data_IF_317149021487
#
_entry.id   IF_317149021487
#
_cell.length_a   1.000
_cell.length_b   1.000
_cell.length_c   1.000
_cell.angle_alpha   90.00
_cell.angle_beta   90.00
_cell.angle_gamma   90.00
#
_symmetry.space_group_name_H-M   'P 1'
#
loop_
_entity.id
_entity.type
_entity.pdbx_description
1 polymer ?
#
# COMPACT_ATOMS: atom_id res chain seq x y z
N UNK A 1 -25.63 22.24 -16.76
CA UNK A 1 -25.71 21.32 -17.72
C UNK A 1 -25.61 19.76 -16.59
N UNK A 2 -25.75 18.85 -15.85
CA UNK A 2 -26.45 17.98 -15.52
C UNK A 2 -27.55 18.39 -14.88
N UNK A 3 -28.49 19.44 -14.50
CA UNK A 3 -29.24 19.86 -14.26
C UNK A 3 -30.02 20.83 -15.19
N UNK A 4 -29.94 20.23 -16.74
CA UNK A 4 -30.33 20.64 -17.58
C UNK A 4 -30.51 19.69 -18.37
N UNK A 5 -29.58 18.51 -18.23
CA UNK A 5 -29.65 16.93 -18.37
C UNK A 5 -31.21 16.25 -17.92
N UNK A 6 -31.08 16.34 -16.69
CA UNK A 6 -31.94 16.06 -16.14
C UNK A 6 -33.48 16.81 -15.60
N UNK A 7 -33.42 18.09 -16.57
CA UNK A 7 -34.34 18.79 -16.06
C UNK A 7 -35.82 18.16 -16.25
N UNK A 8 -36.13 17.27 -17.23
CA UNK A 8 -37.49 16.71 -17.42
C UNK A 8 -37.60 15.22 -17.00
N UNK A 9 -36.41 14.54 -16.25
CA UNK A 9 -36.68 13.28 -15.83
C UNK A 9 -37.42 12.99 -14.75
N UNK A 10 -38.41 11.77 -15.51
CA UNK A 10 -39.68 11.27 -14.18
C UNK A 10 -39.54 10.46 -14.13
N UNK A 11 -38.04 9.49 -14.47
CA UNK A 11 -38.10 8.14 -14.03
C UNK A 11 -37.78 8.17 -12.34
N UNK A 12 -38.75 7.06 -11.45
CA UNK A 12 -38.61 7.36 -10.40
C UNK A 12 -38.61 5.60 -9.76
N UNK A 13 -37.69 5.48 -8.51
CA UNK A 13 -37.29 4.59 -8.00
C UNK A 13 -37.41 4.89 -5.92
N UNK A 14 -38.31 3.82 -5.81
CA UNK A 14 -38.15 3.86 -4.53
C UNK A 14 -37.47 3.36 -3.79
N UNK A 15 -37.04 4.03 -2.90
CA UNK A 15 -35.75 3.75 -1.78
C UNK A 15 -35.88 2.64 -1.56
N UNK A 16 -34.93 2.14 -1.33
CA UNK A 16 -35.08 0.39 -0.98
C UNK A 16 -35.49 0.51 0.57
N UNK A 17 -34.68 1.15 1.64
CA UNK A 17 -34.51 1.54 2.92
C UNK A 17 -36.14 2.38 3.50
N UNK A 18 -36.70 3.15 2.92
CA UNK A 18 -37.33 4.03 2.67
C UNK A 18 -38.66 4.07 1.72
N UNK A 19 -39.48 2.64 2.06
CA UNK A 19 -40.52 2.35 0.71
C UNK A 19 -41.46 3.91 0.72
N UNK A 20 -41.29 4.69 1.65
CA UNK A 20 -42.45 6.22 1.13
C UNK A 20 -41.56 6.82 0.21
N UNK A 21 -40.06 6.73 0.28
CA UNK A 21 -39.32 7.95 -0.97
C UNK A 21 -39.11 7.61 -1.67
N UNK A 22 -39.93 8.90 -2.60
CA UNK A 22 -39.41 8.31 -4.39
C UNK A 22 -38.26 9.21 -4.67
N UNK A 23 -37.18 8.51 -5.14
CA UNK A 23 -36.11 9.10 -5.44
C UNK A 23 -36.29 9.01 -7.26
N UNK A 24 -35.60 10.60 -7.29
CA UNK A 24 -35.98 10.58 -8.96
C UNK A 24 -34.44 10.13 -9.30
N UNK A 25 -34.13 9.67 -10.80
CA UNK A 25 -32.98 9.00 -11.15
C UNK A 25 -32.54 9.36 -12.32
N UNK A 26 -31.48 10.00 -12.77
CA UNK A 26 -30.49 9.94 -13.96
C UNK A 26 -30.44 8.67 -14.76
N UNK A 27 -30.99 9.64 -16.00
CA UNK A 27 -31.05 8.40 -16.98
C UNK A 27 -30.00 7.62 -17.03
N UNK A 28 -30.01 6.51 -17.37
CA UNK A 28 -28.64 5.51 -17.51
C UNK A 28 -27.37 6.10 -18.13
N UNK A 29 -27.60 6.57 -19.27
CA UNK A 29 -26.45 7.42 -20.03
C UNK A 29 -25.46 8.08 -19.37
N UNK A 30 -26.35 9.28 -18.26
CA UNK A 30 -25.81 10.33 -17.69
C UNK A 30 -25.10 9.21 -16.59
N UNK A 31 -25.83 8.38 -15.61
CA UNK A 31 -25.07 7.45 -14.84
C UNK A 31 -24.00 7.12 -15.51
N UNK A 32 -23.75 6.45 -16.87
CA UNK A 32 -22.65 6.07 -17.12
C UNK A 32 -21.67 6.65 -17.34
N UNK A 33 -21.86 7.93 -17.65
CA UNK A 33 -20.86 9.20 -18.39
C UNK A 33 -20.61 9.53 -16.77
N UNK A 34 -21.40 9.66 -15.96
CA UNK A 34 -20.32 9.83 -14.74
C UNK A 34 -20.17 9.07 -13.77
N UNK A 35 -19.89 7.77 -14.26
CA UNK A 35 -19.14 6.54 -13.92
C UNK A 35 -17.92 6.56 -14.51
N UNK A 36 -17.83 6.71 -15.86
CA UNK A 36 -17.01 6.81 -16.56
C UNK A 36 -15.75 7.74 -16.32
N UNK A 37 -16.66 9.02 -15.82
CA UNK A 37 -15.50 10.10 -15.33
C UNK A 37 -15.04 10.18 -14.08
N UNK A 38 -15.42 9.35 -13.52
CA UNK A 38 -14.19 8.78 -12.01
C UNK A 38 -13.23 7.73 -12.05
N UNK A 39 -13.68 6.66 -13.24
CA UNK A 39 -12.78 5.38 -13.62
C UNK A 39 -11.58 5.34 -13.14
N UNK A 40 -11.13 6.36 -13.44
CA UNK A 40 -9.35 6.52 -13.40
C UNK A 40 -8.81 6.86 -12.04
N UNK A 41 -9.83 7.03 -10.91
CA UNK A 41 -9.46 7.09 -10.15
C UNK A 41 -9.09 5.66 -9.01
N UNK A 42 -8.02 5.53 -8.25
CA UNK A 42 -8.16 4.02 -7.53
C UNK A 42 -8.90 3.85 -6.75
N UNK A 43 -9.56 5.23 -6.15
CA UNK A 43 -10.48 4.04 -4.95
C UNK A 43 -11.75 3.51 -5.15
N UNK A 44 -12.09 2.54 -4.98
CA UNK A 44 -12.93 1.48 -4.61
C UNK A 44 -13.14 1.16 -6.07
N UNK A 45 -12.08 1.38 -6.69
CA UNK A 45 -12.29 1.28 -8.20
C UNK A 45 -13.03 -0.51 -8.87
N UNK A 46 -12.88 -1.77 -7.93
CA UNK A 46 -13.14 -2.70 -8.32
C UNK A 46 -14.78 -2.76 -8.33
N UNK A 47 -15.04 -1.81 -7.60
CA UNK A 47 -17.03 -1.41 -7.51
C UNK A 47 -17.24 -0.82 -8.85
N UNK A 48 -16.18 0.48 -8.99
CA UNK A 48 -16.53 1.10 -9.84
C UNK A 48 -16.95 0.67 -10.78
N UNK A 49 -15.03 -0.05 -12.02
CA UNK A 49 -15.25 -0.82 -12.68
C UNK A 49 -16.46 -2.22 -13.25
N UNK A 50 -17.05 -2.21 -11.60
CA UNK A 50 -17.98 -3.48 -12.08
C UNK A 50 -19.17 -2.47 -12.65
N UNK A 51 -19.63 -1.41 -11.92
CA UNK A 51 -20.69 -0.32 -12.05
C UNK A 51 -20.81 -0.43 -13.49
N UNK A 52 -19.72 0.55 -13.41
CA UNK A 52 -19.50 0.76 -15.10
C UNK A 52 -19.73 -0.14 -16.02
N UNK A 53 -19.45 -1.85 -16.20
CA UNK A 53 -19.95 -2.37 -17.01
C UNK A 53 -21.16 -2.95 -16.94
N UNK A 54 -21.76 -2.88 -15.72
CA UNK A 54 -23.39 -3.34 -15.73
C UNK A 54 -24.05 -2.13 -16.44
N UNK A 55 -23.81 -0.74 -16.21
CA UNK A 55 -24.96 0.21 -16.95
C UNK A 55 -24.13 0.10 -18.54
N UNK A 56 -23.40 -0.04 -19.27
CA UNK A 56 -22.67 -0.16 -20.70
C UNK A 56 -23.36 -1.36 -20.56
N UNK A 57 -24.19 -2.65 -20.01
CA UNK A 57 -24.90 -3.80 -20.41
C UNK A 57 -26.31 -3.02 -20.48
N UNK A 58 -26.51 -2.47 -19.81
CA UNK A 58 -27.59 -1.81 -19.53
C UNK A 58 -28.56 -1.23 -20.53
N UNK A 59 -27.23 -0.34 -21.06
CA UNK A 59 -27.32 0.49 -22.36
C UNK A 59 -27.98 -0.31 -23.58
N UNK A 60 -27.50 -1.66 -23.91
CA UNK A 60 -26.84 -2.61 -24.78
C UNK A 60 -25.46 -2.14 -25.69
N UNK A 61 -24.75 -1.70 -24.77
CA UNK A 61 -23.06 -1.47 -25.38
C UNK A 61 -22.70 -2.48 -25.65
N UNK A 62 -22.83 -3.49 -24.82
CA UNK A 62 -22.34 -4.92 -24.74
C UNK A 62 -23.25 -5.90 -25.72
N UNK A 63 -23.44 -5.86 -26.44
CA UNK A 63 -24.53 -6.59 -27.01
C UNK A 63 -23.46 -7.61 -27.79
N UNK A 64 -23.44 -8.73 -27.75
CA UNK A 64 -22.49 -9.80 -27.80
C UNK A 64 -21.79 -10.23 -29.20
N UNK A 65 -20.70 -9.89 -29.51
CA UNK A 65 -19.69 -10.67 -30.68
C UNK A 65 -18.44 -11.24 -29.23
N UNK A 66 -18.33 -11.99 -29.08
CA UNK A 66 -16.60 -11.93 -28.34
C UNK A 66 -15.53 -11.75 -29.38
N UNK A 67 -15.60 -12.02 -30.42
CA UNK A 67 -14.80 -11.15 -31.38
C UNK A 67 -14.63 -10.12 -31.81
N UNK A 68 -15.30 -8.85 -31.42
CA UNK A 68 -15.83 -7.72 -31.95
C UNK A 68 -15.01 -7.13 -30.13
N UNK A 69 -14.83 -5.43 -30.47
CA UNK A 69 -13.81 -4.69 -29.18
C UNK A 69 -15.03 -4.33 -28.26
N UNK A 70 -15.36 -4.70 -27.42
CA UNK A 70 -15.40 -3.07 -26.53
C UNK A 70 -15.33 -1.71 -27.06
N UNK A 71 -15.98 -1.13 -27.36
CA UNK A 71 -16.03 0.25 -28.25
C UNK A 71 -16.40 0.88 -26.93
N UNK A 72 -15.92 2.19 -26.68
CA UNK A 72 -16.01 3.17 -25.88
C UNK A 72 -17.73 3.75 -26.18
N UNK A 73 -18.58 3.52 -25.82
CA UNK A 73 -20.09 3.94 -26.06
C UNK A 73 -19.60 4.80 -26.60
N UNK A 74 -20.85 4.99 -27.69
CA UNK A 74 -21.51 5.75 -28.74
C UNK A 74 -22.33 7.05 -27.79
N UNK A 75 -21.68 7.69 -27.74
CA UNK A 75 -22.49 8.88 -26.30
C UNK A 75 -22.82 10.25 -27.61
N UNK A 76 -24.26 10.56 -27.08
CA UNK A 76 -24.79 11.67 -27.66
C UNK A 76 -23.62 13.09 -27.39
N UNK A 77 -23.26 14.02 -28.41
CA UNK A 77 -22.52 15.05 -27.98
C UNK A 77 -22.85 15.83 -26.74
N UNK A 78 -23.76 16.23 -25.89
CA UNK A 78 -23.81 16.66 -24.90
C UNK A 78 -23.67 15.59 -23.60
N UNK A 79 -23.76 14.55 -23.90
CA UNK A 79 -23.17 13.22 -22.87
C UNK A 79 -21.28 13.61 -22.85
N UNK A 80 -21.08 13.67 -24.18
CA UNK A 80 -19.61 13.94 -24.31
C UNK A 80 -18.98 14.74 -23.87
N UNK A 81 -19.59 15.89 -24.01
CA UNK A 81 -19.56 17.50 -23.19
C UNK A 81 -19.68 17.18 -22.04
N UNK A 82 -20.19 16.53 -21.48
CA UNK A 82 -20.59 16.28 -19.72
C UNK A 82 -19.15 15.34 -19.04
N UNK A 83 -19.16 14.03 -20.03
CA UNK A 83 -17.86 13.46 -19.15
C UNK A 83 -16.68 14.20 -19.47
N UNK A 84 -16.61 15.02 -20.55
CA UNK A 84 -15.54 15.96 -21.15
C UNK A 84 -14.92 16.93 -19.20
N UNK A 85 -16.10 17.36 -19.13
CA UNK A 85 -15.96 18.44 -18.32
C UNK A 85 -15.81 17.85 -17.11
N UNK A 86 -16.81 17.07 -16.65
CA UNK A 86 -16.43 15.95 -15.74
C UNK A 86 -15.24 15.75 -15.31
N UNK A 87 -14.49 14.89 -16.13
CA UNK A 87 -12.68 14.95 -16.27
C UNK A 87 -12.09 15.95 -15.84
N UNK A 88 -12.14 16.60 -15.96
CA UNK A 88 -11.46 18.40 -15.93
C UNK A 88 -11.95 18.84 -14.71
N UNK A 89 -13.08 18.76 -14.00
CA UNK A 89 -13.36 18.91 -12.88
C UNK A 89 -12.78 18.12 -11.53
N UNK A 90 -12.82 16.76 -11.76
CA UNK A 90 -11.89 15.86 -11.37
C UNK A 90 -10.54 15.82 -11.28
N UNK A 91 -9.98 16.16 -12.24
CA UNK A 91 -8.27 16.59 -12.42
C UNK A 91 -8.20 17.88 -11.65
N UNK A 92 -8.96 18.96 -11.69
CA UNK A 92 -9.06 20.31 -11.16
C UNK A 92 -8.69 20.47 -9.25
N UNK A 93 -10.21 19.18 -9.24
CA UNK A 93 -9.92 19.14 -7.72
C UNK A 93 -8.73 18.40 -7.20
N UNK A 94 -8.20 17.17 -7.96
CA UNK A 94 -7.33 16.09 -7.56
C UNK A 94 -5.92 17.10 -7.16
N UNK A 95 -5.87 18.33 -8.46
CA UNK A 95 -4.48 19.03 -8.58
C UNK A 95 -4.41 20.28 -7.01
N UNK A 96 -6.01 20.16 -6.70
CA UNK A 96 -5.74 21.70 -5.56
C UNK A 96 -5.90 20.51 -4.26
N UNK A 97 -6.07 18.92 -3.90
CA UNK A 97 -5.72 18.07 -3.22
C UNK A 97 -4.09 18.12 -2.70
N UNK A 98 -3.44 17.99 -3.98
CA UNK A 98 -2.43 17.66 -4.01
C UNK A 98 -1.62 19.40 -3.50
N UNK A 99 -1.27 19.85 -2.68
CA UNK A 99 -0.46 21.03 -2.06
C UNK A 99 0.48 21.10 -2.94
N UNK A 100 0.52 22.08 -4.08
CA UNK A 100 1.57 22.21 -4.72
C UNK A 100 2.86 23.28 -4.61
N UNK A 101 2.61 23.26 -3.65
CA UNK A 101 3.95 24.43 -2.93
C UNK A 101 5.04 23.10 -2.20
N UNK A 102 4.96 21.89 -2.25
CA UNK A 102 5.32 21.35 -1.37
C UNK A 102 6.59 19.79 -2.31
N UNK A 103 6.63 20.03 -3.15
CA UNK A 103 6.92 18.98 -4.06
C UNK A 103 7.49 19.08 -5.05
N UNK A 104 8.64 19.04 -5.46
CA UNK A 104 9.44 19.01 -6.38
C UNK A 104 8.79 18.44 -7.60
N UNK A 105 9.13 18.48 -9.22
CA UNK A 105 8.16 17.20 -9.63
C UNK A 105 9.03 16.28 -9.72
N UNK A 106 10.03 15.99 -9.36
CA UNK A 106 11.25 15.23 -9.17
C UNK A 106 10.60 13.86 -8.44
N UNK A 107 10.59 14.63 -7.29
CA UNK A 107 9.84 14.07 -5.70
C UNK A 107 8.98 13.67 -6.12
N UNK A 108 7.78 13.77 -6.77
CA UNK A 108 6.42 13.46 -6.94
C UNK A 108 6.44 11.75 -7.45
N UNK A 109 7.39 12.11 -8.81
CA UNK A 109 7.55 10.38 -9.26
C UNK A 109 8.43 9.73 -8.64
N UNK A 110 9.07 9.90 -7.94
CA UNK A 110 9.86 9.61 -6.81
C UNK A 110 9.35 8.64 -5.66
N UNK A 111 8.65 9.25 -5.05
CA UNK A 111 7.96 8.60 -3.40
C UNK A 111 6.50 7.83 -4.23
N UNK A 112 5.90 7.54 -5.51
CA UNK A 112 5.32 6.39 -6.01
C UNK A 112 6.15 5.56 -6.67
N UNK A 113 7.63 5.56 -6.89
CA UNK A 113 8.42 4.51 -7.49
C UNK A 113 9.17 3.88 -6.40
N UNK A 114 8.94 4.73 -5.06
CA UNK A 114 10.18 4.14 -3.71
C UNK A 114 9.91 2.92 -3.31
N UNK A 115 8.72 1.98 -4.05
CA UNK A 115 8.71 0.94 -3.98
C UNK A 115 9.88 0.47 -4.78
N UNK A 116 11.28 0.41 -4.79
CA UNK A 116 12.15 0.61 -6.03
C UNK A 116 12.12 -1.05 -6.09
N UNK A 117 11.36 -1.20 -7.43
CA UNK A 117 11.23 -2.30 -7.95
C UNK A 117 12.67 -3.07 -7.75
N UNK A 118 12.48 -4.48 -7.06
CA UNK A 118 13.64 -5.07 -6.60
C UNK A 118 14.29 -5.42 -8.09
N UNK A 119 15.17 -4.78 -8.25
CA UNK A 119 15.81 -4.85 -9.83
C UNK A 119 17.04 -6.56 -10.01
N UNK A 120 15.81 -7.17 -9.61
CA UNK A 120 16.07 -8.93 -10.20
C UNK A 120 15.95 -9.27 -11.94
N UNK A 121 15.55 -8.56 -12.78
CA UNK A 121 15.18 -8.59 -14.13
C UNK A 121 14.67 -7.25 -14.73
N UNK A 122 14.89 -6.51 -15.80
CA UNK A 122 14.12 -5.23 -16.40
C UNK A 122 12.82 -5.74 -16.69
N UNK A 123 12.32 -4.59 -16.68
CA UNK A 123 10.70 -4.45 -17.20
C UNK A 123 10.73 -5.03 -18.69
N UNK A 124 11.66 -5.12 -19.50
CA UNK A 124 11.55 -5.35 -20.81
C UNK A 124 11.66 -7.15 -20.63
N UNK A 125 12.72 -7.61 -20.19
CA UNK A 125 13.01 -9.01 -19.99
C UNK A 125 12.12 -9.84 -19.45
N UNK A 126 11.10 -9.13 -18.69
CA UNK A 126 9.77 -10.07 -17.99
C UNK A 126 8.94 -10.60 -19.00
N UNK A 127 8.56 -9.37 -20.03
CA UNK A 127 7.66 -9.40 -21.39
C UNK A 127 8.23 -10.72 -21.99
N UNK A 128 9.61 -10.95 -21.68
CA UNK A 128 9.44 -12.52 -22.90
C UNK A 128 9.25 -13.80 -22.48
N UNK A 129 8.64 -13.35 -20.93
CA UNK A 129 8.41 -14.62 -20.10
C UNK A 129 6.80 -14.89 -20.29
N UNK A 130 6.24 -13.54 -20.38
CA UNK A 130 4.94 -13.61 -20.22
C UNK A 130 4.54 -13.19 -22.12
N UNK A 131 5.08 -13.08 -22.99
CA UNK A 131 4.66 -13.26 -24.39
C UNK A 131 3.98 -14.35 -24.94
N UNK A 132 2.74 -13.79 -25.85
CA UNK A 132 1.75 -14.76 -26.27
C UNK A 132 2.02 -14.99 -27.74
N UNK A 133 3.39 -14.63 -28.29
CA UNK A 133 3.84 -15.65 -29.30
C UNK A 133 5.48 -15.40 -29.72
N UNK A 134 6.11 -15.03 -30.55
CA UNK A 134 7.34 -15.56 -30.83
C UNK A 134 8.23 -14.42 -30.13
N UNK A 135 7.85 -13.13 -30.19
CA UNK A 135 8.29 -11.75 -29.25
C UNK A 135 7.34 -11.10 -28.41
N UNK A 136 7.50 -10.70 -27.52
CA UNK A 136 6.73 -9.54 -27.07
C UNK A 136 6.06 -8.24 -27.68
N UNK A 137 4.05 -8.40 -27.76
CA UNK A 137 3.51 -7.26 -28.12
C UNK A 137 3.63 -6.16 -28.69
N UNK A 138 4.30 -5.35 -27.05
CA UNK A 138 4.78 -4.20 -27.31
C UNK A 138 5.91 -4.05 -28.48
N UNK A 139 6.97 -4.55 -28.71
CA UNK A 139 7.97 -4.55 -29.25
C UNK A 139 7.57 -4.06 -31.10
N UNK A 140 6.61 -4.50 -31.07
CA UNK A 140 6.04 -4.38 -32.49
C UNK A 140 4.98 -3.11 -32.80
N UNK A 141 4.65 -2.48 -31.86
CA UNK A 141 4.01 -1.56 -31.52
C UNK A 141 5.08 -0.58 -31.29
N UNK A 142 6.22 -0.46 -31.16
CA UNK A 142 7.24 1.08 -30.73
C UNK A 142 7.75 1.13 -32.44
N UNK A 143 7.58 2.45 -32.55
CA UNK A 143 8.54 2.95 -33.88
C UNK A 143 10.30 3.42 -33.17
N UNK A 144 10.41 3.45 -31.93
CA UNK A 144 11.81 3.78 -31.50
C UNK A 144 11.81 2.67 -30.30
N UNK A 145 12.62 1.71 -31.09
CA UNK A 145 12.53 0.21 -30.03
C UNK A 145 13.57 0.99 -28.29
N UNK A 146 14.24 2.25 -28.02
CA UNK A 146 14.78 2.45 -26.97
C UNK A 146 13.68 3.29 -26.49
N UNK A 147 12.54 4.00 -26.63
CA UNK A 147 11.15 4.35 -25.88
C UNK A 147 10.27 3.49 -25.47
N UNK A 148 10.05 3.61 -24.08
CA UNK A 148 8.65 2.78 -24.18
C UNK A 148 7.21 3.17 -24.41
N UNK A 149 7.45 4.42 -25.00
CA UNK A 149 6.28 4.04 -26.13
C UNK A 149 5.33 3.90 -26.92
N UNK A 150 4.78 3.06 -26.85
CA UNK A 150 4.04 2.55 -27.70
C UNK A 150 2.79 3.29 -28.54
N UNK A 151 2.99 2.89 -30.24
CA UNK A 151 1.99 3.76 -31.13
C UNK A 151 0.64 3.70 -31.43
N UNK A 152 0.21 4.37 -31.18
CA UNK A 152 -1.49 4.29 -31.41
C UNK A 152 -2.16 3.45 -32.71
N UNK A 153 -1.10 4.31 -33.78
CA UNK A 153 -1.68 3.82 -34.67
C UNK A 153 -0.91 2.75 -35.43
N UNK A 154 -0.18 1.94 -34.72
CA UNK A 154 0.69 0.41 -34.82
C UNK A 154 -0.53 -0.13 -33.98
N UNK A 155 -0.98 0.35 -32.69
CA UNK A 155 -1.59 -0.67 -31.69
C UNK A 155 -4.14 -0.50 -32.52
N UNK A 156 -3.75 0.39 -33.51
CA UNK A 156 -5.18 0.27 -34.41
C UNK A 156 -5.16 -0.86 -35.25
N UNK A 157 -3.78 -1.40 -35.93
CA UNK A 157 -3.78 -1.63 -36.96
C UNK A 157 -3.79 -3.45 -36.83
N UNK A 158 -3.25 -3.84 -35.49
CA UNK A 158 -3.49 -5.47 -35.53
C UNK A 158 -4.72 -5.70 -34.56
N UNK A 159 -5.19 -6.93 -34.48
CA UNK A 159 -6.31 -7.57 -34.50
C UNK A 159 -6.72 -7.10 -32.80
N UNK A 160 -8.04 -7.70 -32.47
CA UNK A 160 -8.69 -7.41 -31.23
C UNK A 160 -7.66 -8.28 -30.38
N UNK A 161 -7.71 -9.83 -30.61
CA UNK A 161 -7.17 -10.50 -29.94
C UNK A 161 -5.79 -9.76 -29.19
N UNK A 162 -5.26 -9.56 -30.56
CA UNK A 162 -3.64 -9.17 -29.99
C UNK A 162 -3.91 -7.78 -29.15
N UNK A 163 -4.46 -7.07 -29.35
CA UNK A 163 -4.94 -5.52 -28.75
C UNK A 163 -5.43 -6.43 -27.16
N UNK A 164 -5.81 -7.25 -26.80
CA UNK A 164 -6.21 -7.78 -25.32
C UNK A 164 -4.80 -8.67 -24.96
N UNK A 165 -4.32 -9.57 -25.63
CA UNK A 165 -2.81 -9.97 -25.48
C UNK A 165 -1.89 -8.60 -24.82
N UNK A 166 -1.42 -7.78 -25.58
CA UNK A 166 -0.54 -7.16 -25.22
C UNK A 166 -1.34 -6.17 -24.04
N UNK A 167 -2.31 -6.03 -23.66
CA UNK A 167 -2.76 -5.16 -22.48
C UNK A 167 -2.42 -6.60 -21.04
N UNK A 168 -2.18 -7.48 -21.43
CA UNK A 168 -2.61 -8.58 -20.66
C UNK A 168 -1.23 -8.94 -20.56
N UNK A 169 -0.26 -8.63 -21.25
CA UNK A 169 1.43 -8.74 -21.12
C UNK A 169 1.66 -7.97 -20.33
N UNK A 170 1.29 -6.93 -20.31
CA UNK A 170 1.61 -5.52 -19.92
C UNK A 170 1.19 -5.75 -18.13
N UNK A 171 0.26 -6.42 -18.05
CA UNK A 171 -0.63 -6.30 -16.55
C UNK A 171 0.43 -7.92 -15.83
N UNK A 172 0.45 -8.28 -16.38
CA UNK A 172 1.44 -9.64 -16.18
C UNK A 172 3.13 -9.42 -15.94
N UNK A 173 3.56 -8.64 -16.54
CA UNK A 173 4.95 -8.17 -16.38
C UNK A 173 4.72 -7.19 -14.94
N UNK A 174 3.98 -6.01 -14.65
CA UNK A 174 4.11 -5.06 -13.61
C UNK A 174 3.34 -6.42 -12.30
N UNK A 175 2.41 -7.28 -12.52
CA UNK A 175 2.35 -8.53 -11.64
C UNK A 175 3.52 -9.04 -11.06
N UNK A 176 4.31 -9.58 -12.45
CA UNK A 176 5.34 -10.33 -11.64
C UNK A 176 6.25 -9.74 -10.95
N UNK A 177 6.48 -8.06 -11.35
CA UNK A 177 7.88 -7.08 -11.51
C UNK A 177 7.43 -6.78 -9.95
N UNK A 178 6.39 -6.00 -9.43
CA UNK A 178 6.12 -5.15 -8.57
C UNK A 178 5.39 -6.55 -7.27
N UNK A 179 4.62 -7.42 -7.92
CA UNK A 179 4.52 -8.16 -6.50
C UNK A 179 4.80 -9.54 -6.19
N UNK A 180 4.79 -10.34 -7.23
CA UNK A 180 5.47 -12.07 -7.01
C UNK A 180 7.30 -12.08 -6.42
N UNK A 181 7.50 -11.05 -8.03
CA UNK A 181 9.13 -11.41 -7.78
C UNK A 181 9.24 -10.27 -6.27
N UNK A 182 8.72 -9.15 -6.10
CA UNK A 182 8.99 -8.53 -5.26
C UNK A 182 8.52 -9.18 -3.56
N UNK A 183 7.85 -10.35 -3.36
CA UNK A 183 6.99 -10.93 -2.60
C UNK A 183 5.88 -10.16 -1.72
N UNK A 184 5.98 -9.17 -2.34
CA UNK A 184 4.87 -8.26 -1.70
C UNK A 184 3.49 -9.32 -1.59
N UNK A 185 2.97 -9.72 -2.43
CA UNK A 185 1.83 -11.22 -2.39
C UNK A 185 2.41 -12.08 -2.88
N UNK A 186 1.61 -13.29 -2.35
CA UNK A 186 1.46 -14.52 -2.69
C UNK A 186 0.55 -15.24 -4.06
N UNK A 187 -0.10 -14.33 -4.17
CA UNK A 187 -1.38 -14.72 -4.92
C UNK A 187 -1.20 -13.81 -6.41
N UNK A 188 -1.33 -14.98 -7.56
CA UNK A 188 -1.37 -14.10 -8.56
C UNK A 188 -2.43 -13.86 -9.31
N UNK A 189 -3.87 -14.00 -8.24
CA UNK A 189 -4.47 -13.14 -9.23
C UNK A 189 -5.14 -11.84 -8.47
N UNK A 190 -4.65 -11.73 -6.94
CA UNK A 190 -4.77 -10.50 -6.52
C UNK A 190 -3.64 -9.72 -7.21
N UNK A 191 -2.72 -10.12 -7.41
CA UNK A 191 -1.26 -9.55 -7.77
C UNK A 191 -1.72 -8.76 -9.10
N UNK A 192 -2.07 -9.86 -10.25
CA UNK A 192 -2.74 -9.12 -11.87
C UNK A 192 -4.11 -8.61 -11.41
N UNK A 193 -5.05 -8.36 -11.16
CA UNK A 193 -6.24 -7.78 -10.45
C UNK A 193 -5.54 -6.43 -10.30
N UNK A 194 -4.35 -6.29 -9.04
CA UNK A 194 -4.00 -4.73 -9.25
C UNK A 194 -2.78 -4.29 -9.57
N UNK A 195 -2.64 -5.06 -10.81
CA UNK A 195 -2.12 -4.45 -12.01
C UNK A 195 -2.86 -3.68 -12.53
N UNK A 196 -3.49 -4.61 -13.18
CA UNK A 196 -4.75 -4.21 -14.03
C UNK A 196 -5.30 -2.89 -13.79
N UNK A 197 -5.63 -3.22 -12.51
CA UNK A 197 -6.41 -1.81 -12.05
C UNK A 197 -5.63 -0.29 -12.02
N UNK A 198 -4.20 -0.62 -12.20
CA UNK A 198 -2.90 0.45 -12.21
C UNK A 198 -2.88 0.98 -13.22
N UNK A 199 -2.96 -0.03 -14.60
CA UNK A 199 -2.84 0.20 -16.32
C UNK A 199 -4.20 1.09 -16.45
N UNK A 200 -5.33 0.45 -15.68
CA UNK A 200 -6.89 1.17 -15.89
C UNK A 200 -6.41 2.96 -15.05
N UNK A 201 -6.04 2.98 -14.34
CA UNK A 201 -5.95 4.66 -13.16
C UNK A 201 -4.59 5.32 -13.97
N UNK A 202 -3.24 5.01 -12.99
CA UNK A 202 -2.22 5.61 -12.69
C UNK A 202 -1.33 5.26 -13.59
N UNK A 203 -0.84 4.22 -14.30
CA UNK A 203 0.22 3.51 -14.99
C UNK A 203 -0.31 4.09 -16.09
N UNK A 204 -0.84 4.31 -17.02
CA UNK A 204 -1.20 4.78 -18.48
C UNK A 204 -2.23 5.77 -18.30
N UNK A 205 -1.90 6.83 -19.13
CA UNK A 205 -3.03 8.25 -19.53
C UNK A 205 -3.40 7.65 -21.34
N UNK A 206 -4.69 8.29 -21.31
CA UNK A 206 -4.74 8.34 -22.95
C UNK A 206 -5.54 7.27 -23.50
N UNK A 207 -5.48 6.90 -24.68
CA UNK A 207 -6.18 5.61 -24.87
C UNK A 207 -5.83 4.53 -25.06
N UNK A 208 -4.68 3.95 -24.36
CA UNK A 208 -4.66 2.90 -23.88
C UNK A 208 -5.31 2.66 -22.66
N UNK A 209 -5.51 2.83 -21.81
CA UNK A 209 -5.65 3.17 -20.40
C UNK A 209 -7.59 3.21 -20.33
N UNK A 210 -8.04 3.59 -21.51
CA UNK A 210 -9.49 3.62 -22.12
C UNK A 210 -9.77 2.55 -22.99
N UNK A 211 -9.04 1.98 -23.58
CA UNK A 211 -8.74 0.35 -23.90
C UNK A 211 -9.24 -0.60 -23.06
N UNK A 212 -7.94 -0.45 -22.13
CA UNK A 212 -8.12 -1.58 -20.68
C UNK A 212 -9.48 -1.37 -20.08
N UNK A 213 -9.79 -0.35 -19.76
CA UNK A 213 -10.95 0.10 -18.78
C UNK A 213 -12.37 -0.90 -19.76
N UNK A 214 -12.52 -0.12 -21.01
CA UNK A 214 -13.20 -0.40 -21.99
C UNK A 214 -13.67 -2.72 -22.28
N UNK A 215 -12.19 -3.25 -21.93
CA UNK A 215 -12.08 -4.27 -21.99
C UNK A 215 -11.74 -5.03 -21.11
N UNK A 216 -12.38 -4.25 -20.09
CA UNK A 216 -11.84 -4.99 -18.08
C UNK A 216 -12.53 -6.49 -17.96
N UNK A 217 -13.66 -6.82 -18.90
CA UNK A 217 -13.96 -8.19 -18.42
C UNK A 217 -13.73 -8.90 -19.09
N UNK A 218 -13.05 -8.56 -20.14
CA UNK A 218 -12.09 -9.77 -20.94
C UNK A 218 -10.92 -9.71 -20.60
N UNK A 219 -10.24 -8.57 -19.83
CA UNK A 219 -9.14 -8.36 -19.44
C UNK A 219 -8.96 -9.51 -17.88
N UNK A 220 -9.58 -9.36 -16.90
CA UNK A 220 -9.91 -9.50 -15.67
C UNK A 220 -9.40 -11.34 -15.60
N UNK A 221 -9.83 -11.91 -17.11
CA UNK A 221 -9.12 -13.22 -16.62
C UNK A 221 -7.81 -13.41 -16.75
N UNK A 222 -7.06 -14.04 -15.99
CA UNK A 222 -5.68 -14.54 -15.77
C UNK A 222 -5.58 -16.36 -16.81
N UNK A 223 -4.85 -15.58 -17.69
CA UNK A 223 -4.36 -17.22 -18.28
C UNK A 223 -3.44 -17.85 -18.40
N UNK A 224 -2.20 -17.27 -17.51
CA UNK A 224 -1.38 -17.91 -17.27
C UNK A 224 -0.32 -18.01 -15.70
N UNK A 225 0.21 -18.91 -15.86
CA UNK A 225 0.93 -19.35 -14.39
C UNK A 225 1.88 -18.19 -14.26
N UNK A 226 1.41 -17.30 -13.56
CA UNK A 226 2.34 -16.19 -12.93
C UNK A 226 3.49 -16.90 -12.04
N UNK A 227 2.81 -17.49 -11.17
CA UNK A 227 3.45 -17.79 -9.69
C UNK A 227 4.27 -18.85 -10.42
N UNK A 228 4.80 -20.19 -11.10
CA UNK A 228 5.79 -20.94 -12.00
C UNK A 228 7.08 -19.87 -12.41
N UNK A 229 6.42 -18.71 -13.03
CA UNK A 229 7.19 -17.69 -13.76
C UNK A 229 8.28 -16.82 -12.41
N UNK A 230 7.16 -16.69 -11.64
CA UNK A 230 7.81 -15.69 -10.22
C UNK A 230 9.25 -16.34 -9.60
N UNK A 231 8.37 -17.92 -9.63
CA UNK A 231 9.78 -19.31 -8.93
C UNK A 231 10.60 -19.70 -9.17
N UNK A 232 10.64 -19.49 -10.66
CA UNK A 232 11.84 -19.69 -11.57
C UNK A 232 13.10 -18.40 -11.59
N UNK A 233 12.36 -17.40 -11.74
CA UNK A 233 12.98 -16.23 -11.66
C UNK A 233 13.68 -16.12 -10.39
N UNK A 234 12.91 -16.31 -9.00
CA UNK A 234 13.26 -16.11 -7.99
C UNK A 234 14.72 -17.11 -7.64
N UNK A 235 14.27 -18.24 -8.63
CA UNK A 235 15.52 -18.95 -8.01
C UNK A 235 16.42 -19.08 -9.02
N UNK A 236 16.57 -18.60 -9.94
CA UNK A 236 17.98 -18.21 -10.79
C UNK A 236 18.21 -17.03 -10.40
N UNK A 237 17.73 -15.92 -9.72
CA UNK A 237 18.02 -15.02 -8.73
C UNK A 237 18.02 -14.60 -7.55
N UNK A 238 18.55 -15.35 -7.28
CA UNK A 238 18.25 -15.23 -5.56
C UNK A 238 19.06 -13.75 -5.03
N UNK A 239 18.12 -13.55 -4.46
CA UNK A 239 18.81 -12.15 -3.75
C UNK A 239 19.75 -12.36 -3.00
N UNK A 240 20.82 -11.66 -3.36
CA UNK A 240 21.58 -11.15 -2.42
C UNK A 240 20.72 -10.55 -0.77
N UNK A 241 20.92 -11.58 0.06
CA UNK A 241 20.79 -11.21 1.34
C UNK A 241 21.34 -9.67 1.79
N UNK A 242 20.90 -8.54 1.79
CA UNK A 242 21.54 -7.53 2.21
C UNK A 242 22.74 -7.47 3.09
N UNK A 243 23.95 -8.07 2.96
CA UNK A 243 24.59 -8.13 3.40
C UNK A 243 24.51 -6.65 4.74
N UNK A 244 23.94 -7.13 6.03
CA UNK A 244 23.83 -6.08 6.82
C UNK A 244 25.34 -5.29 6.79
N UNK A 245 25.19 -3.88 5.87
CA UNK A 245 26.37 -2.92 5.47
C UNK A 245 27.21 -3.20 7.20
N UNK A 246 28.22 -3.66 7.20
CA UNK A 246 28.90 -3.67 8.65
C UNK A 246 28.54 -2.41 9.20
N UNK A 247 27.67 -2.07 10.17
CA UNK A 247 27.85 -0.70 10.91
C UNK A 247 29.47 -0.60 11.11
N UNK A 248 30.06 0.41 10.39
CA UNK A 248 31.41 0.48 10.45
C UNK A 248 30.88 1.86 11.95
N UNK A 249 30.92 1.61 13.09
CA UNK A 249 31.30 2.53 14.13
C UNK A 249 32.38 2.98 13.74
N UNK A 250 32.63 4.47 14.44
CA UNK A 250 34.01 4.71 14.41
C UNK A 250 35.10 4.23 15.62
N UNK A 251 36.22 4.27 15.83
CA UNK A 251 36.83 3.59 16.47
C UNK A 251 36.59 3.44 17.71
N UNK A 252 36.10 4.63 18.51
CA UNK A 252 35.49 5.16 19.96
C UNK A 252 34.56 4.62 20.23
N UNK A 253 33.25 4.11 19.30
CA UNK A 253 31.87 3.92 19.50
C UNK A 253 32.14 2.34 19.75
N UNK A 254 33.08 1.41 18.59
CA UNK A 254 33.30 0.42 18.62
C UNK A 254 34.50 0.32 20.27
N UNK A 255 35.41 0.78 20.61
CA UNK A 255 35.69 0.54 21.85
C UNK A 255 35.09 0.27 23.20
N UNK A 256 34.20 1.34 22.77
CA UNK A 256 32.42 1.24 23.56
C UNK A 256 31.96 0.04 24.19
N UNK A 257 31.81 -0.59 22.90
CA UNK A 257 30.90 -1.79 22.69
C UNK A 257 31.76 -3.06 22.96
N UNK A 258 33.20 -3.13 22.86
CA UNK A 258 33.47 -4.24 22.70
C UNK A 258 34.03 -4.40 24.35
N UNK A 259 33.93 -3.33 25.06
CA UNK A 259 34.06 -3.32 26.76
C UNK A 259 33.00 -3.88 27.29
N UNK A 260 31.96 -3.06 26.81
CA UNK A 260 30.85 -3.72 27.59
C UNK A 260 30.12 -5.61 27.15
N UNK A 261 30.81 -5.75 25.94
CA UNK A 261 29.78 -6.86 25.21
C UNK A 261 29.97 -8.07 26.67
N UNK A 262 31.62 -8.15 27.31
CA UNK A 262 30.89 -9.57 28.06
C UNK A 262 30.05 -9.65 29.38
N UNK A 263 29.81 -8.63 29.63
CA UNK A 263 28.64 -8.10 30.60
C UNK A 263 26.85 -7.51 29.85
N UNK A 264 27.28 -8.20 28.35
CA UNK A 264 25.98 -8.45 27.88
C UNK A 264 25.12 -9.57 27.86
N UNK A 265 23.39 -9.49 28.01
CA UNK A 265 22.79 -10.88 28.01
C UNK A 265 21.95 -10.49 26.72
N UNK A 266 21.57 -11.14 25.78
CA UNK A 266 20.46 -11.30 25.02
C UNK A 266 19.56 -11.64 25.81
N UNK A 267 18.15 -11.10 25.60
CA UNK A 267 16.59 -11.52 26.04
C UNK A 267 16.03 -12.45 25.26
N UNK A 268 15.91 -13.10 24.83
CA UNK A 268 15.02 -14.10 23.54
C UNK A 268 13.83 -14.04 23.51
N UNK A 269 13.44 -14.10 24.89
CA UNK A 269 11.63 -14.30 24.44
C UNK A 269 11.43 -12.86 25.37
N UNK A 270 10.03 -12.39 25.45
CA UNK A 270 8.95 -11.88 25.55
C UNK A 270 7.58 -12.19 25.41
N UNK A 271 6.85 -12.04 26.66
CA UNK A 271 5.43 -12.19 26.69
C UNK A 271 5.04 -11.66 25.17
N UNK A 272 4.15 -12.84 24.40
CA UNK A 272 3.56 -12.09 23.41
C UNK A 272 2.13 -10.82 23.62
N UNK A 273 2.94 -10.09 22.53
CA UNK A 273 1.75 -8.59 22.41
C UNK A 273 0.64 -9.35 21.69
N UNK A 274 -0.78 -8.99 21.83
CA UNK A 274 -1.57 -9.30 21.36
C UNK A 274 -2.60 -8.43 20.94
N UNK A 275 -3.16 -8.22 19.66
CA UNK A 275 -4.17 -7.20 18.73
C UNK A 275 -5.16 -7.87 18.81
N UNK A 276 -6.11 -7.05 18.77
CA UNK A 276 -7.37 -7.64 18.74
C UNK A 276 -8.19 -6.66 17.59
N UNK A 277 -8.82 -7.43 16.80
CA UNK A 277 -9.69 -6.51 15.22
C UNK A 277 -8.61 -6.52 14.35
N UNK A 278 -7.43 -6.95 13.79
CA UNK A 278 -6.56 -6.69 12.82
C UNK A 278 -5.82 -7.95 12.26
N UNK A 279 -6.27 -8.20 10.81
CA UNK A 279 -6.29 -9.31 9.92
C UNK A 279 -4.56 -9.44 9.52
N UNK A 280 -3.87 -8.65 9.76
CA UNK A 280 -2.56 -8.97 9.58
C UNK A 280 -1.67 -7.75 10.43
N UNK A 281 -1.08 -8.47 10.90
CA UNK A 281 0.24 -7.36 11.95
C UNK A 281 1.81 -8.37 11.98
N UNK A 282 2.46 -7.65 11.89
CA UNK A 282 3.74 -8.32 12.39
C UNK A 282 4.46 -7.46 13.58
N UNK A 283 4.76 -8.11 14.61
CA UNK A 283 5.36 -7.56 16.07
C UNK A 283 6.90 -8.23 16.31
N UNK A 284 7.79 -7.44 16.61
CA UNK A 284 9.13 -8.14 16.61
C UNK A 284 9.32 -7.08 18.09
N UNK A 285 9.44 -8.17 19.22
CA UNK A 285 10.60 -7.22 20.29
C UNK A 285 11.86 -8.35 20.79
N UNK A 286 12.34 -7.60 20.85
CA UNK A 286 14.23 -8.12 21.14
C UNK A 286 14.91 -6.95 22.39
N UNK A 287 15.59 -7.48 23.33
CA UNK A 287 16.53 -6.79 23.96
C UNK A 287 17.59 -7.13 24.66
N UNK A 288 18.31 -6.57 24.94
CA UNK A 288 19.27 -6.81 25.75
C UNK A 288 19.68 -6.05 27.47
N UNK A 289 20.04 -7.15 28.33
CA UNK A 289 20.61 -6.86 29.48
C UNK A 289 21.80 -6.85 29.81
N UNK A 290 22.21 -5.20 30.44
CA UNK A 290 23.46 -5.40 30.43
C UNK A 290 23.90 -4.89 31.86
N UNK A 291 25.05 -5.59 32.16
CA UNK A 291 25.18 -5.63 34.02
C UNK A 291 26.12 -4.65 33.85
N UNK A 292 26.49 -3.94 35.19
CA UNK A 292 27.46 -2.89 35.71
C UNK A 292 28.75 -3.77 35.57
N UNK A 293 30.00 -3.25 34.86
CA UNK A 293 31.41 -4.16 35.16
C UNK A 293 31.84 -4.14 36.71
N UNK A 294 31.42 -2.67 37.22
CA UNK A 294 32.00 -1.97 38.77
C UNK A 294 30.95 -2.83 39.70
N UNK A 295 29.64 -3.09 38.98
CA UNK A 295 28.95 -3.70 40.21
C UNK A 295 28.03 -4.33 39.19
N UNK A 296 27.98 -5.75 40.14
CA UNK A 296 26.99 -6.69 39.50
C UNK A 296 25.67 -7.17 39.86
N UNK A 297 25.22 -6.23 40.89
CA UNK A 297 23.99 -5.82 41.66
C UNK A 297 23.09 -4.87 40.74
N UNK A 298 23.64 -4.01 39.84
CA UNK A 298 23.37 -2.98 38.92
C UNK A 298 22.99 -3.55 37.52
N UNK A 299 22.44 -3.72 36.84
CA UNK A 299 21.79 -3.52 35.17
C UNK A 299 20.73 -2.94 34.95
N UNK A 300 21.44 -2.55 33.47
CA UNK A 300 19.95 -1.77 32.50
C UNK A 300 19.64 -2.99 31.49
N UNK A 301 18.62 -2.99 31.45
CA UNK A 301 17.56 -3.42 29.98
C UNK A 301 17.58 -2.28 28.82
N UNK A 302 17.42 -3.27 27.63
CA UNK A 302 17.31 -2.03 26.59
C UNK A 302 16.30 -3.41 25.91
N UNK A 303 15.36 -2.63 25.95
CA UNK A 303 14.10 -3.17 25.02
C UNK A 303 13.49 -2.54 23.46
N UNK A 304 14.07 -3.45 22.38
CA UNK A 304 13.39 -2.78 20.89
C UNK A 304 11.83 -3.56 20.45
N UNK A 305 11.31 -2.56 20.58
CA UNK A 305 10.13 -3.25 20.11
C UNK A 305 9.79 -2.77 17.98
N UNK A 306 9.03 -3.53 17.57
CA UNK A 306 8.84 -2.89 16.28
C UNK A 306 7.52 -3.38 15.82
N UNK A 307 6.52 -2.74 15.46
CA UNK A 307 5.22 -2.91 14.91
C UNK A 307 5.11 -2.96 13.84
N UNK A 308 4.14 -3.40 12.76
CA UNK A 308 3.72 -3.00 11.60
C UNK A 308 2.60 -3.58 11.49
N UNK A 309 1.65 -2.89 10.82
CA UNK A 309 -0.10 -3.01 10.44
C UNK A 309 -0.20 -2.78 9.66
N UNK A 310 -0.91 -3.74 8.72
CA UNK A 310 -1.72 -3.43 7.72
C UNK A 310 -3.25 -3.48 7.52
N UNK A 311 -3.78 -2.28 6.86
CA UNK A 311 -5.56 -2.18 7.00
C UNK A 311 -6.23 -2.82 5.28
N UNK A 312 -6.22 -3.90 5.44
CA UNK A 312 -6.76 -4.00 3.60
C UNK A 312 -7.66 -3.26 3.38
N UNK A 313 -8.75 -2.73 4.05
CA UNK A 313 -9.70 -1.89 3.87
C UNK A 313 -8.84 -0.47 3.62
N UNK A 314 -8.42 0.00 3.86
CA UNK A 314 -7.80 1.51 3.16
C UNK A 314 -6.73 1.78 2.49
N UNK A 315 -5.75 0.91 2.69
CA UNK A 315 -4.66 0.49 2.14
C UNK A 315 -3.74 1.04 3.29
N UNK A 316 -3.78 2.05 4.20
CA UNK A 316 -3.01 2.67 5.15
C UNK A 316 -2.18 1.36 5.81
N UNK A 317 -0.77 2.34 5.92
CA UNK A 317 0.65 0.57 6.74
C UNK A 317 0.70 1.91 7.88
N UNK A 318 0.39 1.08 8.71
CA UNK A 318 0.97 2.14 10.43
C UNK A 318 2.03 1.04 10.73
N UNK A 319 3.26 1.85 11.03
CA UNK A 319 4.24 1.25 11.72
C UNK A 319 4.88 2.22 12.82
N UNK A 320 4.88 1.51 13.55
CA UNK A 320 5.60 1.79 15.04
C UNK A 320 7.49 1.52 15.55
N UNK A 321 8.15 2.23 16.27
CA UNK A 321 9.12 1.17 16.97
C UNK A 321 9.75 2.12 17.98
N UNK A 322 9.98 1.62 19.38
CA UNK A 322 9.98 2.25 20.28
C UNK A 322 11.09 1.53 20.95
N UNK A 323 12.32 2.32 21.83
CA UNK A 323 13.55 1.92 22.54
C UNK A 323 13.56 2.10 23.80
N UNK A 324 13.61 1.11 24.85
CA UNK A 324 13.15 1.53 26.03
C UNK A 324 14.16 0.83 26.96
N UNK A 325 14.77 1.65 27.63
CA UNK A 325 15.96 1.75 28.25
C UNK A 325 15.41 2.02 29.64
N UNK A 326 15.89 0.74 30.88
CA UNK A 326 15.38 1.17 32.43
C UNK A 326 16.42 -0.01 32.78
N UNK A 327 16.12 0.24 34.41
CA UNK A 327 16.65 -0.54 35.03
C UNK A 327 16.12 -2.26 35.27
N UNK A 328 17.12 -3.11 35.45
CA UNK A 328 16.55 -4.76 34.83
C UNK A 328 15.70 -4.85 35.91
N UNK A 329 15.51 -4.75 37.23
CA UNK A 329 14.56 -5.05 38.67
C UNK A 329 13.22 -4.23 38.67
N UNK A 330 13.32 -2.94 37.52
CA UNK A 330 12.04 -2.60 37.19
C UNK A 330 11.31 -3.65 36.28
N UNK A 331 11.83 -4.22 35.07
CA UNK A 331 11.44 -5.24 34.08
C UNK A 331 10.92 -6.26 35.21
N UNK A 332 11.69 -6.54 36.31
CA UNK A 332 11.04 -8.15 36.93
C UNK A 332 9.77 -7.99 37.78
N UNK A 333 9.57 -6.33 38.09
CA UNK A 333 8.66 -5.76 39.01
C UNK A 333 7.49 -6.00 37.84
N UNK A 334 7.89 -4.96 36.94
CA UNK A 334 6.20 -4.74 35.91
C UNK A 334 5.73 -6.38 34.96
N UNK A 335 6.47 -7.32 34.92
CA UNK A 335 6.09 -9.08 34.60
C UNK A 335 5.61 -9.31 35.62
N UNK A 336 6.16 -9.27 37.72
CA UNK A 336 5.07 -10.00 38.30
C UNK A 336 3.77 -9.11 38.34
N UNK A 337 3.82 -8.61 38.37
CA UNK A 337 1.87 -7.40 38.14
C UNK A 337 0.94 -7.96 37.52
N UNK A 338 0.57 -8.79 38.37
CA UNK A 338 -1.23 -9.77 37.44
C UNK A 338 -1.90 -8.04 37.12
N UNK A 339 -1.71 -7.86 36.16
CA UNK A 339 -2.87 -6.37 35.56
C UNK A 339 -3.88 -6.84 36.15
N UNK A 340 -4.16 -6.19 37.24
CA UNK A 340 -5.58 -6.17 37.74
C UNK A 340 -6.03 -4.35 37.29
N UNK A 341 -6.24 -4.55 35.90
CA UNK A 341 -7.19 -4.37 35.08
C UNK A 341 -8.66 -2.86 35.65
N UNK A 342 -7.46 -1.62 36.48
CA UNK A 342 -8.32 -0.45 37.10
C UNK A 342 -8.03 0.61 36.52
N UNK A 343 -7.58 0.87 35.37
CA UNK A 343 -7.02 2.24 34.55
C UNK A 343 -8.15 2.34 33.60
N UNK A 344 -8.29 3.75 33.54
CA UNK A 344 -9.56 4.09 32.46
C UNK A 344 -8.93 3.95 30.96
N UNK A 345 -7.97 4.24 31.15
CA UNK A 345 -6.99 4.16 29.63
C UNK A 345 -6.84 2.55 29.19
N UNK A 346 -7.90 1.77 28.11
CA UNK A 346 -8.08 0.62 28.18
C UNK A 346 -8.57 0.86 26.63
N UNK A 347 -7.47 0.38 25.42
CA UNK A 347 -7.74 0.38 24.50
C UNK A 347 -8.03 -1.19 23.62
N UNK A 348 -9.45 -1.42 23.46
CA UNK A 348 -9.83 -2.42 22.56
C UNK A 348 -9.04 -3.29 22.25
N UNK A 349 -7.96 -2.60 21.45
CA UNK A 349 -7.40 -3.22 20.40
C UNK A 349 -6.06 -3.60 20.88
N UNK A 350 -5.23 -3.16 21.40
CA UNK A 350 -3.55 -3.19 21.89
C UNK A 350 -3.03 -3.93 23.21
N UNK A 351 -3.25 -5.00 23.71
CA UNK A 351 -2.46 -5.63 24.80
C UNK A 351 -1.06 -5.92 24.88
N UNK A 352 -0.43 -5.06 25.76
CA UNK A 352 1.47 -4.83 25.71
C UNK A 352 1.28 -5.49 27.07
N UNK A 353 1.35 -6.34 27.47
CA UNK A 353 2.05 -6.95 28.59
C UNK A 353 2.76 -6.68 29.58
N UNK A 354 3.95 -5.49 28.93
CA UNK A 354 5.07 -4.66 29.46
C UNK A 354 4.48 -3.04 29.50
N UNK A 355 3.52 -2.75 28.86
CA UNK A 355 3.20 -1.55 28.44
C UNK A 355 4.40 -0.76 28.87
N UNK A 356 5.09 -1.16 27.31
CA UNK A 356 6.45 0.09 26.93
C UNK A 356 6.38 0.44 25.48
N UNK A 357 5.49 -0.75 24.61
CA UNK A 357 5.31 0.78 23.41
C UNK A 357 4.31 1.37 23.39
N UNK A 358 4.56 2.65 23.33
CA UNK A 358 3.35 2.98 22.26
C UNK A 358 2.50 2.30 21.29
N UNK A 359 1.19 3.26 20.84
CA UNK A 359 0.58 2.77 19.82
C UNK A 359 -0.16 3.48 19.90
N UNK A 360 -1.06 4.00 18.63
CA UNK A 360 -1.72 5.26 18.19
C UNK A 360 -3.22 4.21 18.41
N UNK A 361 -4.36 4.81 18.82
CA UNK A 361 -5.45 4.26 19.04
C UNK A 361 -6.32 4.69 17.83
N UNK A 362 -6.55 4.16 16.70
CA UNK A 362 -7.42 4.86 15.68
C UNK A 362 -8.96 5.45 15.60
N UNK A 363 -9.81 4.72 16.66
CA UNK A 363 -11.44 5.16 17.23
C UNK A 363 -10.91 6.07 17.98
N UNK A 364 -9.91 6.66 18.65
CA UNK A 364 -9.91 7.80 19.61
C UNK A 364 -9.15 8.88 18.92
N UNK A 365 -8.59 8.30 17.84
CA UNK A 365 -7.55 9.48 17.08
C UNK A 365 -6.36 9.79 18.12
N UNK A 366 -5.64 9.08 19.24
CA UNK A 366 -4.88 9.35 19.98
C UNK A 366 -3.83 8.69 20.10
N UNK A 367 -2.63 8.72 20.52
CA UNK A 367 -1.74 8.27 21.26
C UNK A 367 -2.04 7.96 22.67
N UNK A 368 -2.61 7.07 22.60
CA UNK A 368 -2.21 6.23 24.21
C UNK A 368 -0.85 6.59 24.70
N UNK A 369 -0.75 7.41 25.85
CA UNK A 369 0.24 7.64 26.45
C UNK A 369 1.08 6.66 27.71
N UNK A 370 1.88 5.88 27.40
CA UNK A 370 3.09 5.73 28.39
C UNK A 370 2.66 6.60 29.26
N UNK A 371 2.03 5.47 30.55
CA UNK A 371 2.06 5.73 32.07
C UNK A 371 3.22 5.34 32.59
N UNK A 372 4.10 6.13 31.66
CA UNK A 372 5.68 5.54 32.26
C UNK A 372 6.38 7.11 32.39
N UNK A 373 6.35 7.64 33.42
CA UNK A 373 6.86 9.05 33.82
C UNK A 373 8.38 8.79 34.56
N UNK A 374 8.72 7.71 34.48
CA UNK A 374 10.26 7.45 34.74
C UNK A 374 11.43 6.73 33.64
N UNK A 375 10.68 6.30 32.54
CA UNK A 375 11.60 5.86 32.07
C UNK A 375 11.90 6.05 30.46
N UNK A 376 13.43 5.70 30.10
CA UNK A 376 14.34 6.29 28.69
C UNK A 376 13.57 5.53 27.77
N UNK A 377 12.43 6.18 26.83
CA UNK A 377 11.89 6.39 25.48
C UNK A 377 12.30 6.89 24.48
N UNK A 378 12.91 5.85 23.51
CA UNK A 378 12.96 6.81 22.59
C UNK A 378 11.50 5.86 21.73
N UNK A 379 10.33 6.97 21.13
CA UNK A 379 9.98 6.34 20.03
C UNK A 379 9.78 6.81 18.87
N UNK A 380 8.92 6.06 17.66
CA UNK A 380 9.23 6.45 16.33
C UNK A 380 8.12 5.90 16.11
N UNK A 381 6.85 6.86 15.96
CA UNK A 381 5.82 6.49 14.95
C UNK A 381 5.71 7.29 13.70
N UNK A 382 5.12 5.90 12.59
CA UNK A 382 4.50 6.70 11.34
C UNK A 382 3.22 6.36 10.73
N UNK A 383 2.05 7.49 10.69
CA UNK A 383 1.21 6.87 10.34
C UNK A 383 1.10 8.02 9.12
N UNK A 384 0.06 7.95 8.11
CA UNK A 384 0.01 8.54 7.06
C UNK A 384 0.79 9.69 6.81
N UNK A 385 2.64 8.99 6.54
CA UNK A 385 3.33 10.18 6.33
C UNK A 385 4.23 10.67 6.91
N UNK A 386 3.13 11.06 8.49
CA UNK A 386 3.13 11.79 9.59
C UNK A 386 4.30 11.30 10.27
N UNK A 387 5.61 12.03 10.77
CA UNK A 387 6.65 11.18 11.39
C UNK A 387 6.36 11.51 12.78
N UNK A 388 6.43 10.97 14.09
CA UNK A 388 6.94 11.74 15.60
C UNK A 388 7.63 10.81 16.09
N UNK A 389 8.66 11.78 16.45
CA UNK A 389 9.47 11.27 17.21
C UNK A 389 9.56 11.89 18.64
N UNK A 390 9.47 11.10 19.90
CA UNK A 390 9.70 11.39 21.16
C UNK A 390 10.49 10.47 22.35
N UNK A 391 11.08 12.00 22.70
CA UNK A 391 12.45 10.99 23.74
C UNK A 391 12.03 12.10 24.97
N UNK A 392 12.53 10.89 25.72
CA UNK A 392 12.77 10.95 27.43
C UNK A 392 14.12 11.45 28.26
N UNK A 393 14.33 12.44 28.85
CA UNK A 393 15.47 12.45 28.94
C UNK A 393 15.97 11.01 30.21
N UNK A 394 17.69 11.18 30.29
CA UNK A 394 18.20 9.62 30.34
C UNK A 394 18.47 9.99 31.68
N UNK A 395 18.36 10.72 32.57
CA UNK A 395 19.06 11.03 33.83
C UNK A 395 18.14 10.04 35.10
N UNK A 396 17.13 10.04 35.07
CA UNK A 396 16.80 9.18 35.94
C UNK A 396 17.38 7.66 36.10
N UNK A 397 17.79 7.33 34.66
CA UNK A 397 18.51 6.22 34.67
C UNK A 397 19.92 6.17 34.86
N UNK A 398 20.37 7.34 34.65
CA UNK A 398 22.08 7.33 34.90
C UNK A 398 21.57 8.03 36.29
N UNK A 399 20.79 8.74 37.08
CA UNK A 399 20.74 8.41 38.80
C UNK A 399 20.81 7.16 39.66
N UNK A 400 20.23 6.43 38.63
CA UNK A 400 19.80 4.77 39.23
C UNK A 400 21.12 3.85 39.30
N UNK A 401 21.95 4.62 37.95
CA UNK A 401 23.51 3.92 37.50
C UNK A 401 24.26 4.45 38.71
N UNK A 402 23.97 5.57 39.33
CA UNK A 402 25.48 6.49 40.23
C UNK A 402 26.00 6.72 38.95
N UNK A 403 25.91 7.09 37.94
CA UNK A 403 26.84 7.84 36.80
C UNK A 403 27.17 9.25 37.57
N UNK A 404 28.34 9.64 38.04
CA UNK A 404 28.91 10.91 37.85
C UNK A 404 28.10 11.91 36.82
N UNK A 405 27.57 12.81 37.36
CA UNK A 405 26.75 13.90 36.49
C UNK A 405 28.21 14.89 35.47
#
# INVERSE_FOLDING_TARGET
MILELCHDIKDKIMFPMMPSFLCIVAPLKILEALKSSHINYPSNFQKNITDLHILRASLGYSKILITQPLCSPQRDEPIELLLKTRIMETEIIQRAQVDLNMINNEEFFDHNNKFSVQGRIPHDDIHELVKYGEHPIYESLKIDKSKALIEKSLFEKIDYQTKLNCVKEEAMTIALERYLISKISKNQEISYNLALARICTTLSKGWFCQFAIDNYPKLSNLDKDLLSIAYDIINKYPLEQKKQLPLMFDPETQAIFETIKPYTKEILSFDEIKICNYNDYEVNRSGIKITSPVNRSVSITAIVTTLYITHHEVGEKHWSASVVILPSDELEAISDKNYNNDSDDKSYEFDDPLNIHPHYDLDEEKYFKLTLTSKNVFTFNSFDGIMAIRAKPADYVANKLKIPN
#
